data_IF_911670337035
#
_entry.id   IF_911670337035
#
_cell.length_a   1.000
_cell.length_b   1.000
_cell.length_c   1.000
_cell.angle_alpha   90.00
_cell.angle_beta   90.00
_cell.angle_gamma   90.00
#
_symmetry.space_group_name_H-M   'P 1'
#
loop_
_entity.id
_entity.type
_entity.pdbx_description
1 polymer ?
#
# COMPACT_ATOMS: atom_id res chain seq x y z
N UNK A 1 -9.77 36.58 -1.24
CA UNK A 1 -8.84 35.92 -1.84
C UNK A 1 -8.04 35.87 -1.24
N UNK A 2 -7.69 35.02 -0.10
CA UNK A 2 -6.54 35.10 0.78
C UNK A 2 -6.36 33.81 1.55
N UNK A 3 -7.33 33.38 0.89
CA UNK A 3 -7.51 31.28 1.44
C UNK A 3 -6.75 30.74 -0.09
N UNK A 4 -6.63 30.76 -0.94
CA UNK A 4 -6.93 29.94 -2.19
C UNK A 4 -4.90 29.48 -2.21
N UNK A 5 -4.11 29.91 -1.49
CA UNK A 5 -2.79 29.35 -1.72
C UNK A 5 -2.23 28.30 -0.82
N UNK A 6 -3.16 28.09 0.20
CA UNK A 6 -3.18 26.79 0.84
C UNK A 6 -3.01 25.35 0.09
N UNK A 7 -3.77 25.26 -0.39
CA UNK A 7 -4.88 24.18 -1.33
C UNK A 7 -3.68 23.88 -2.72
N UNK A 8 -2.85 24.37 -3.28
CA UNK A 8 -2.05 24.04 -4.55
C UNK A 8 -0.50 24.05 -4.02
N UNK A 9 0.10 23.15 -3.38
CA UNK A 9 1.27 23.08 -2.68
C UNK A 9 1.08 21.40 -2.19
N UNK A 10 0.39 20.79 -3.80
CA UNK A 10 0.69 19.16 -4.42
C UNK A 10 1.18 19.38 -5.53
N UNK A 11 2.78 20.40 -5.81
CA UNK A 11 3.22 20.45 -6.59
C UNK A 11 4.21 18.85 -6.46
N UNK A 12 4.21 18.23 -8.12
CA UNK A 12 4.54 17.25 -8.28
C UNK A 12 6.00 16.87 -7.99
N UNK A 13 6.30 16.12 -7.24
CA UNK A 13 7.54 15.44 -6.57
C UNK A 13 7.46 14.26 -7.33
N UNK A 14 8.53 13.64 -7.62
CA UNK A 14 8.46 12.41 -8.43
C UNK A 14 8.85 11.22 -7.22
N UNK A 15 7.85 10.57 -7.51
CA UNK A 15 7.21 9.73 -6.57
C UNK A 15 8.15 8.54 -6.09
N UNK A 16 9.26 8.07 -4.65
CA UNK A 16 9.39 7.03 -4.41
C UNK A 16 9.07 6.28 -3.31
N UNK A 17 9.56 5.04 -3.13
CA UNK A 17 8.59 3.80 -2.01
C UNK A 17 9.80 3.99 -1.00
N UNK A 18 9.80 2.85 -0.03
CA UNK A 18 10.73 1.91 0.85
C UNK A 18 11.42 1.03 -0.29
N UNK A 19 13.02 0.93 0.35
CA UNK A 19 13.44 0.08 -0.38
C UNK A 19 13.29 -1.69 -0.13
N UNK A 20 11.66 -1.48 0.60
CA UNK A 20 11.23 -3.03 0.82
C UNK A 20 10.46 -3.22 -0.78
N UNK A 21 10.51 -2.46 -1.66
CA UNK A 21 9.60 -1.94 -3.03
C UNK A 21 10.83 -2.62 -4.00
N UNK A 22 12.10 -3.04 -3.13
CA UNK A 22 13.27 -4.12 -4.57
C UNK A 22 12.94 -5.43 -4.16
N UNK A 23 12.08 -5.97 -3.30
CA UNK A 23 11.81 -7.17 -2.63
C UNK A 23 10.90 -7.54 -3.36
N UNK A 24 10.98 -8.82 -4.18
CA UNK A 24 9.54 -9.58 -5.05
C UNK A 24 9.23 -7.94 -5.50
N UNK A 25 7.49 -8.31 -5.71
CA UNK A 25 6.37 -7.51 -6.30
C UNK A 25 6.33 -6.05 -5.52
N UNK A 26 7.29 -6.19 -4.58
CA UNK A 26 7.22 -5.02 -3.82
C UNK A 26 6.42 -4.07 -2.82
N UNK A 27 5.80 -3.61 -2.17
CA UNK A 27 4.68 -3.25 -1.28
C UNK A 27 3.83 -3.58 -1.31
N UNK A 28 3.42 -4.53 -0.03
CA UNK A 28 1.93 -4.70 0.08
C UNK A 28 1.19 -3.87 0.59
N UNK A 29 0.25 -3.52 0.05
CA UNK A 29 -0.73 -2.19 1.14
C UNK A 29 -2.02 -3.29 1.52
N UNK A 30 -2.75 -3.10 2.86
CA UNK A 30 -3.79 -3.77 2.75
C UNK A 30 -4.65 -2.89 4.00
N UNK A 31 -4.29 -1.72 3.76
CA UNK A 31 -5.21 -0.69 4.65
C UNK A 31 -5.03 0.82 3.78
N UNK A 32 -6.24 1.08 3.75
CA UNK A 32 -6.98 2.05 2.60
C UNK A 32 -7.12 3.48 3.49
N UNK A 33 -7.75 3.46 4.42
CA UNK A 33 -8.68 4.50 4.80
C UNK A 33 -7.63 5.41 6.11
N UNK A 34 -7.59 6.56 6.16
CA UNK A 34 -7.00 7.18 7.36
C UNK A 34 -7.70 7.40 8.66
N UNK A 35 -8.74 6.63 8.05
CA UNK A 35 -9.42 6.11 10.03
C UNK A 35 -8.82 5.19 10.28
N UNK A 36 -8.45 3.98 9.87
CA UNK A 36 -7.94 3.06 10.18
C UNK A 36 -6.63 2.75 10.07
N UNK A 37 -5.88 3.23 9.50
CA UNK A 37 -4.46 4.44 9.89
C UNK A 37 -4.21 4.88 10.78
N UNK A 38 -5.08 5.63 11.77
CA UNK A 38 -5.20 6.68 12.79
C UNK A 38 -5.12 5.61 13.91
N UNK A 39 -5.54 4.46 13.97
CA UNK A 39 -5.69 3.24 14.88
C UNK A 39 -4.57 2.39 14.36
N UNK A 40 -3.27 2.49 14.45
CA UNK A 40 -2.36 1.74 14.14
C UNK A 40 -2.13 0.68 13.00
N UNK A 41 -2.32 1.54 12.07
CA UNK A 41 -2.63 0.69 10.87
C UNK A 41 -3.87 -0.77 10.69
N UNK A 42 -4.57 -0.59 11.31
CA UNK A 42 -5.66 -1.15 11.54
C UNK A 42 -6.74 -1.86 10.26
N UNK A 43 -7.00 -2.81 10.16
CA UNK A 43 -7.50 -3.65 8.53
C UNK A 43 -9.08 -3.39 9.12
N UNK A 44 -9.75 -3.67 10.41
CA UNK A 44 -11.24 -3.97 10.71
C UNK A 44 -11.87 -2.68 11.21
N UNK A 45 -11.18 -1.60 11.89
CA UNK A 45 -11.31 -0.89 12.61
C UNK A 45 -11.29 0.43 12.47
N UNK A 46 -12.24 1.51 12.27
CA UNK A 46 -12.05 3.12 12.14
C UNK A 46 -12.52 3.63 13.62
N UNK A 47 -12.60 2.62 14.71
CA UNK A 47 -12.98 3.61 15.90
C UNK A 47 -14.87 4.37 15.80
N UNK A 48 -15.11 4.42 14.81
CA UNK A 48 -16.72 3.93 14.64
C UNK A 48 -17.43 2.98 14.86
N UNK A 49 -18.58 2.95 15.34
CA UNK A 49 -19.26 1.75 15.30
C UNK A 49 -20.47 1.91 14.07
N UNK A 50 -20.70 3.05 13.54
CA UNK A 50 -21.58 3.36 12.24
C UNK A 50 -21.49 3.62 10.80
N UNK A 51 -19.68 3.74 10.95
CA UNK A 51 -18.76 3.67 9.72
C UNK A 51 -18.05 2.68 8.68
N UNK A 52 -18.22 3.07 7.93
CA UNK A 52 -17.21 1.57 6.59
C UNK A 52 -15.82 1.59 6.82
N UNK A 53 -15.13 0.63 7.04
CA UNK A 53 -13.79 0.61 7.25
C UNK A 53 -13.69 0.22 5.95
N UNK A 54 -12.29 0.92 5.42
CA UNK A 54 -12.42 0.52 3.90
C UNK A 54 -11.80 -0.96 3.09
N UNK A 55 -11.06 -1.20 4.39
CA UNK A 55 -10.67 -3.01 3.95
C UNK A 55 -11.16 -3.81 4.59
N UNK A 56 -12.10 -3.82 5.10
CA UNK A 56 -13.21 -4.40 5.89
C UNK A 56 -14.71 -5.05 5.31
N UNK A 57 -14.76 -5.69 4.33
CA UNK A 57 -16.04 -5.87 3.65
C UNK A 57 -17.01 -6.44 4.56
N UNK A 58 -17.43 -7.02 5.72
CA UNK A 58 -18.65 -6.91 6.66
C UNK A 58 -18.80 -5.63 7.10
N UNK A 59 -18.23 -4.70 7.13
CA UNK A 59 -18.68 -3.36 7.44
C UNK A 59 -19.15 -1.83 6.97
N UNK A 60 -19.52 -2.73 5.64
CA UNK A 60 -19.71 -1.98 4.13
C UNK A 60 -21.53 -2.00 4.31
N UNK A 61 -22.28 -2.56 5.03
CA UNK A 61 -23.86 -2.71 5.74
C UNK A 61 -24.15 -1.52 6.43
N UNK A 62 -23.06 -1.06 7.03
CA UNK A 62 -23.80 -0.04 8.01
C UNK A 62 -24.14 1.30 7.52
N UNK A 63 -23.56 1.50 6.50
CA UNK A 63 -23.83 2.70 5.50
C UNK A 63 -25.37 2.42 5.07
N UNK A 64 -26.13 3.09 4.56
CA UNK A 64 -27.55 3.40 4.20
C UNK A 64 -27.44 4.40 3.19
N UNK A 65 -26.36 4.85 2.75
CA UNK A 65 -26.11 5.62 1.86
C UNK A 65 -25.26 5.04 0.91
N UNK A 66 -25.43 5.71 -0.77
CA UNK A 66 -24.71 5.59 -1.76
C UNK A 66 -23.11 6.42 -1.44
N UNK A 67 -22.18 5.70 -1.17
CA UNK A 67 -20.54 6.18 -0.94
C UNK A 67 -20.15 6.43 -2.10
N UNK A 68 -19.58 7.83 -2.58
CA UNK A 68 -18.20 7.69 -2.87
C UNK A 68 -17.17 7.90 -2.02
N UNK A 69 -16.23 6.83 -2.23
CA UNK A 69 -15.35 6.57 -1.21
C UNK A 69 -14.12 7.32 -1.99
N UNK A 70 -13.06 7.94 -1.41
CA UNK A 70 -11.53 8.09 -2.03
C UNK A 70 -10.73 7.43 -0.36
N UNK A 71 -9.31 7.47 -0.66
CA UNK A 71 -7.80 8.01 -0.45
C UNK A 71 -6.67 8.43 -0.78
N UNK A 72 -5.75 8.49 -0.17
CA UNK A 72 -4.53 9.32 -0.85
C UNK A 72 -4.02 9.26 0.09
N UNK A 73 -2.47 9.45 -0.30
CA UNK A 73 -1.28 9.36 0.82
C UNK A 73 -0.33 9.97 0.20
N UNK A 74 0.65 10.49 0.93
CA UNK A 74 1.94 11.67 0.91
C UNK A 74 2.85 10.60 2.01
N UNK A 75 4.02 10.29 1.30
CA UNK A 75 4.75 9.62 1.69
C UNK A 75 6.33 10.38 1.61
N UNK A 76 7.34 10.27 2.81
CA UNK A 76 8.52 10.61 2.86
C UNK A 76 9.25 9.84 3.37
N UNK A 77 10.61 9.29 3.05
CA UNK A 77 11.04 8.27 3.65
C UNK A 77 12.78 8.71 2.81
N UNK A 78 13.44 8.61 4.24
CA UNK A 78 14.62 9.10 4.34
C UNK A 78 15.81 7.86 4.44
N UNK A 79 16.46 7.73 3.73
CA UNK A 79 17.83 6.96 3.56
C UNK A 79 18.75 7.48 3.24
N UNK A 80 19.66 7.45 4.28
CA UNK A 80 21.21 8.25 4.75
C UNK A 80 20.92 9.51 4.23
N UNK A 81 21.16 10.39 3.25
CA UNK A 81 21.22 11.58 2.91
C UNK A 81 20.32 11.92 1.98
N UNK A 82 19.19 11.16 1.29
CA UNK A 82 18.54 11.16 0.69
C UNK A 82 16.72 10.98 1.34
N UNK A 83 16.04 11.81 0.60
CA UNK A 83 14.62 12.11 0.83
C UNK A 83 13.99 11.89 -0.28
N UNK A 84 13.07 10.60 -0.03
CA UNK A 84 12.24 9.69 -0.90
C UNK A 84 10.77 10.25 -1.03
N UNK A 85 10.17 11.28 -1.46
CA UNK A 85 8.77 12.14 -1.87
C UNK A 85 7.92 11.28 -2.35
N UNK A 86 6.84 10.86 -1.87
CA UNK A 86 5.89 10.16 -2.94
C UNK A 86 4.69 10.80 -2.65
N UNK A 87 3.61 11.02 -3.54
CA UNK A 87 1.68 10.81 -3.20
C UNK A 87 1.59 10.22 -4.12
N UNK A 88 0.98 8.97 -3.73
CA UNK A 88 0.07 8.21 -4.14
C UNK A 88 -1.51 7.78 -3.93
N UNK A 89 -1.87 7.48 -4.93
CA UNK A 89 -3.64 6.68 -4.72
C UNK A 89 -3.81 5.52 -3.89
N UNK A 90 -4.60 5.53 -2.87
CA UNK A 90 -4.53 4.54 -2.14
C UNK A 90 -6.36 3.53 -2.50
N UNK A 91 -7.58 4.17 -2.70
CA UNK A 91 -8.60 3.55 -3.38
C UNK A 91 -9.60 4.68 -3.75
N UNK A 92 -10.46 4.15 -4.76
CA UNK A 92 -11.51 4.85 -5.23
C UNK A 92 -12.49 3.75 -5.23
N UNK A 93 -13.58 4.07 -4.36
CA UNK A 93 -14.82 3.13 -4.64
C UNK A 93 -16.50 3.79 -4.77
N UNK A 94 -16.99 2.95 -4.67
CA UNK A 94 -18.69 3.41 -5.02
C UNK A 94 -19.10 2.48 -4.46
N UNK A 95 -19.92 2.73 -2.98
CA UNK A 95 -20.84 1.82 -2.14
C UNK A 95 -22.07 2.14 -2.18
N UNK A 96 -22.76 1.11 -2.66
CA UNK A 96 -24.53 2.06 -2.37
C UNK A 96 -24.90 0.39 -1.63
N UNK A 97 -26.32 0.82 -0.57
CA UNK A 97 -27.14 0.11 0.05
C UNK A 97 -27.97 -0.77 -1.19
N UNK A 98 -28.40 -2.25 -0.78
CA UNK A 98 -28.98 -3.17 -1.87
C UNK A 98 -30.33 -3.68 -1.14
N UNK A 99 -30.36 -3.38 0.13
CA UNK A 99 -31.86 -3.93 0.69
C UNK A 99 -31.23 -3.14 2.45
N UNK A 100 -32.51 -3.51 2.99
CA UNK A 100 -31.78 -3.31 4.71
C UNK A 100 -30.57 -4.05 4.94
N UNK A 101 -29.96 -3.68 5.70
CA UNK A 101 -28.04 -3.65 6.34
C UNK A 101 -27.59 -4.68 5.32
N UNK A 102 -27.88 -4.56 4.43
CA UNK A 102 -27.03 -5.01 2.47
C UNK A 102 -26.60 -4.17 2.00
N UNK A 103 -25.00 -4.18 1.40
CA UNK A 103 -24.68 -3.22 0.61
C UNK A 103 -23.65 -3.99 -0.29
N UNK A 104 -23.53 -3.29 -1.60
CA UNK A 104 -22.69 -3.84 -2.39
C UNK A 104 -21.54 -2.68 -2.71
N UNK A 105 -20.41 -3.22 -3.20
CA UNK A 105 -19.04 -1.97 -3.45
C UNK A 105 -18.51 -2.22 -4.70
N UNK A 106 -18.28 -1.57 -5.20
CA UNK A 106 -17.48 -2.19 -6.59
C UNK A 106 -16.10 -0.60 -6.49
N UNK A 107 -15.02 -1.12 -6.89
CA UNK A 107 -14.04 -0.15 -6.77
C UNK A 107 -12.41 -0.41 -7.30
N UNK A 108 -11.22 0.57 -6.80
CA UNK A 108 -10.03 0.00 -7.20
C UNK A 108 -9.10 0.78 -6.34
N UNK A 109 -8.19 -0.28 -6.09
CA UNK A 109 -6.77 0.14 -4.93
C UNK A 109 -5.83 -0.85 -5.62
N UNK A 110 -4.36 -0.05 -5.60
CA UNK A 110 -3.21 -1.46 -6.03
C UNK A 110 -2.98 -2.05 -4.36
N UNK A 111 -2.44 -2.75 -4.98
CA UNK A 111 -2.23 -4.27 -3.78
C UNK A 111 -0.93 -4.33 -3.64
N UNK A 112 0.13 -4.19 -4.39
CA UNK A 112 1.74 -4.59 -4.52
C UNK A 112 2.24 -3.12 -5.23
N UNK A 113 2.85 -2.52 -4.83
CA UNK A 113 3.45 -1.16 -5.63
C UNK A 113 5.32 -1.52 -5.44
N UNK A 114 5.75 -1.33 -6.42
CA UNK A 114 7.30 -0.99 -6.82
C UNK A 114 6.82 0.41 -7.72
N UNK A 115 7.86 1.20 -7.18
CA UNK A 115 8.11 2.70 -7.10
C UNK A 115 9.66 3.02 -6.37
N UNK A 116 11.07 3.01 -7.04
CA UNK A 116 12.12 3.52 -6.69
C UNK A 116 12.89 3.57 -7.56
N UNK A 117 13.81 4.31 -7.29
CA UNK A 117 15.13 4.49 -8.16
C UNK A 117 16.49 4.59 -7.17
N UNK A 118 17.30 3.66 -7.77
CA UNK A 118 18.41 3.17 -7.40
C UNK A 118 19.64 3.87 -8.00
N UNK A 119 20.60 4.48 -7.89
CA UNK A 119 21.98 4.92 -8.20
C UNK A 119 23.14 4.08 -7.51
N UNK A 120 24.25 3.40 -8.21
CA UNK A 120 25.34 2.67 -7.83
C UNK A 120 26.16 3.86 -7.45
N UNK A 121 26.81 4.21 -6.75
CA UNK A 121 27.77 5.67 -6.84
C UNK A 121 29.26 4.99 -6.87
N UNK A 122 29.49 3.94 -6.61
CA UNK A 122 31.07 3.23 -6.88
C UNK A 122 30.96 2.73 -8.00
N UNK A 123 32.11 2.71 -8.70
CA UNK A 123 32.75 2.24 -9.82
C UNK A 123 32.72 1.14 -9.88
N UNK A 124 32.91 0.06 -10.65
CA UNK A 124 33.64 -1.08 -10.93
C UNK A 124 34.64 -1.12 -11.92
N UNK A 125 35.82 -1.09 -11.85
CA UNK A 125 36.59 -1.18 -12.34
C UNK A 125 36.92 -2.15 -13.36
N UNK A 126 37.30 -2.69 -14.57
CA UNK A 126 37.60 -3.49 -15.48
C UNK A 126 38.86 -3.74 -15.87
N UNK A 127 39.57 -3.89 -15.43
CA UNK A 127 41.17 -4.26 -16.35
C UNK A 127 41.22 -4.41 -18.05
N UNK A 128 42.38 -3.83 -18.60
CA UNK A 128 42.24 -3.69 -20.32
C UNK A 128 42.48 -5.19 -20.20
N UNK A 129 43.14 -5.89 -20.08
CA UNK A 129 43.15 -7.62 -20.43
C UNK A 129 41.89 -8.88 -20.55
N UNK A 130 40.99 -7.93 -19.39
CA UNK A 130 39.51 -8.61 -19.42
C UNK A 130 38.66 -7.87 -20.06
N UNK A 131 38.64 -6.85 -20.87
CA UNK A 131 37.71 -5.66 -21.16
C UNK A 131 37.24 -6.41 -22.56
N UNK A 132 36.01 -6.01 -22.70
CA UNK A 132 35.87 -6.64 -24.56
C UNK A 132 36.48 -5.64 -25.55
N UNK A 133 36.94 -4.31 -24.89
CA UNK A 133 37.32 -3.55 -26.02
C UNK A 133 38.73 -3.27 -26.16
N UNK A 134 39.33 -4.71 -24.79
CA UNK A 134 40.91 -4.40 -24.94
C UNK A 134 41.51 -3.28 -24.41
N UNK A 135 41.05 -2.39 -24.12
CA UNK A 135 41.00 -1.00 -23.13
C UNK A 135 40.53 -0.80 -21.85
N UNK A 136 41.16 -0.32 -21.25
CA UNK A 136 40.46 -0.68 -19.34
C UNK A 136 38.92 0.06 -19.17
N UNK A 137 38.14 -0.11 -18.53
CA UNK A 137 36.27 0.27 -18.74
C UNK A 137 36.46 0.20 -17.18
N UNK A 138 35.36 1.51 -16.90
CA UNK A 138 34.42 1.38 -15.47
C UNK A 138 33.05 1.26 -15.99
N UNK A 139 31.92 0.77 -15.32
CA UNK A 139 30.92 0.97 -14.87
C UNK A 139 29.93 1.54 -13.48
N UNK A 140 29.41 1.59 -13.21
CA UNK A 140 28.13 1.94 -12.69
C UNK A 140 26.91 1.53 -13.21
N UNK A 141 25.74 1.23 -11.91
CA UNK A 141 24.55 0.66 -12.95
C UNK A 141 23.31 1.45 -11.70
N UNK A 142 22.23 1.56 -12.57
CA UNK A 142 20.71 2.54 -12.24
C UNK A 142 20.16 1.43 -12.49
N UNK A 143 19.26 1.37 -11.65
CA UNK A 143 17.74 0.56 -11.29
C UNK A 143 16.52 1.61 -11.34
N UNK A 144 15.59 1.75 -11.91
CA UNK A 144 14.58 2.22 -11.77
C UNK A 144 13.09 0.78 -11.72
N UNK A 145 12.23 0.71 -10.47
CA UNK A 145 11.27 -0.01 -11.01
C UNK A 145 9.82 1.05 -10.68
N UNK A 146 8.95 0.53 -11.30
CA UNK A 146 7.75 1.10 -11.34
C UNK A 146 6.76 0.31 -11.32
N UNK A 147 5.48 0.80 -10.58
CA UNK A 147 3.91 0.30 -11.11
C UNK A 147 4.17 -1.26 -9.86
N UNK A 148 3.18 -2.32 -10.43
CA UNK A 148 2.93 -3.36 -9.29
C UNK A 148 1.54 -3.89 -9.82
N UNK A 149 0.77 -4.49 -9.07
CA UNK A 149 -0.47 -5.09 -8.93
C UNK A 149 -1.51 -4.27 -8.56
N UNK A 150 -2.50 -3.96 -8.89
CA UNK A 150 -4.05 -3.29 -8.49
C UNK A 150 -5.27 -4.43 -8.40
N UNK A 151 -6.10 -4.22 -7.74
CA UNK A 151 -7.14 -4.73 -7.76
C UNK A 151 -8.35 -4.14 -8.01
N UNK A 152 -9.39 -4.25 -9.32
CA UNK A 152 -10.70 -4.19 -9.11
C UNK A 152 -11.30 -5.14 -8.70
N UNK A 153 -12.40 -4.19 -7.61
CA UNK A 153 -12.93 -5.29 -6.67
C UNK A 153 -14.70 -5.23 -6.78
N UNK A 154 -15.14 -6.64 -6.60
CA UNK A 154 -16.81 -6.21 -6.52
C UNK A 154 -16.64 -6.76 -4.78
N UNK A 155 -17.85 -6.14 -3.66
CA UNK A 155 -17.76 -6.33 -2.49
C UNK A 155 -19.50 -6.76 -2.33
N UNK A 156 -19.50 -7.66 -1.64
CA UNK A 156 -21.03 -7.43 -0.95
C UNK A 156 -21.22 -8.07 0.44
N UNK A 157 -22.08 -7.48 1.15
CA UNK A 157 -22.14 -6.62 2.78
C UNK A 157 -23.07 -7.21 3.55
N UNK A 158 -23.57 -7.88 4.52
CA UNK A 158 -24.64 -7.94 5.13
C UNK A 158 -24.44 -8.10 6.48
N UNK A 159 -25.49 -7.70 7.51
CA UNK A 159 -26.21 -7.90 8.59
C UNK A 159 -26.76 -9.51 8.60
N UNK A 160 -26.11 -10.28 9.09
CA UNK A 160 -26.97 -11.67 8.99
C UNK A 160 -28.32 -11.87 10.32
N UNK A 161 -27.39 -11.51 11.58
CA UNK A 161 -28.43 -11.25 12.68
C UNK A 161 -28.05 -10.00 13.52
N UNK A 162 -28.33 -10.00 14.69
CA UNK A 162 -28.18 -8.16 15.21
C UNK A 162 -26.63 -8.93 15.99
N UNK A 163 -25.75 -9.71 15.34
CA UNK A 163 -24.63 -10.04 16.30
C UNK A 163 -23.71 -10.26 15.60
N UNK A 164 -24.23 -10.69 13.96
CA UNK A 164 -23.34 -11.40 12.88
C UNK A 164 -23.42 -10.42 11.70
N UNK A 165 -22.46 -10.01 11.47
CA UNK A 165 -22.29 -9.89 9.73
C UNK A 165 -20.96 -10.22 8.85
N UNK A 166 -21.33 -10.21 7.51
CA UNK A 166 -20.96 -11.23 6.66
C UNK A 166 -20.38 -10.25 5.62
N UNK A 167 -19.03 -10.23 5.27
CA UNK A 167 -18.56 -9.73 4.08
C UNK A 167 -17.72 -10.90 3.12
N UNK A 168 -18.18 -10.58 1.39
CA UNK A 168 -17.46 -10.92 0.79
C UNK A 168 -17.04 -10.30 -0.37
N UNK A 169 -15.61 -10.29 -0.79
CA UNK A 169 -14.60 -9.79 -1.95
C UNK A 169 -14.49 -10.23 -2.91
N UNK A 170 -14.35 -10.37 -3.87
CA UNK A 170 -14.07 -10.78 -5.52
C UNK A 170 -12.97 -9.47 -6.03
N UNK A 171 -11.70 -9.96 -6.22
CA UNK A 171 -11.09 -9.16 -6.75
C UNK A 171 -10.86 -9.59 -8.27
N UNK A 172 -10.48 -8.75 -8.89
CA UNK A 172 -10.00 -9.13 -10.57
C UNK A 172 -8.28 -8.51 -10.39
N UNK A 173 -7.20 -9.16 -9.94
CA UNK A 173 -6.01 -8.83 -10.03
C UNK A 173 -5.31 -8.25 -11.21
N UNK A 174 -5.17 -7.21 -11.64
CA UNK A 174 -4.37 -6.69 -12.77
C UNK A 174 -3.16 -5.67 -12.47
N UNK A 175 -2.26 -5.01 -13.36
CA UNK A 175 -1.59 -4.08 -13.49
C UNK A 175 -0.59 -4.55 -14.43
N UNK A 176 0.62 -3.81 -14.47
CA UNK A 176 2.32 -3.56 -14.96
C UNK A 176 3.25 -3.07 -13.87
N UNK A 177 4.28 -3.68 -14.10
CA UNK A 177 5.78 -2.87 -13.95
C UNK A 177 6.57 -2.89 -14.93
N UNK A 178 7.66 -2.10 -14.87
CA UNK A 178 8.44 -1.71 -15.83
C UNK A 178 10.08 -1.34 -14.72
N UNK A 179 10.84 -2.42 -15.19
CA UNK A 179 12.46 -2.42 -14.29
C UNK A 179 12.85 -2.38 -15.54
N UNK A 180 13.88 -1.01 -15.31
CA UNK A 180 14.94 -0.56 -16.16
C UNK A 180 16.40 -0.67 -15.80
N UNK A 181 17.01 -1.15 -16.02
CA UNK A 181 18.62 -1.37 -15.60
C UNK A 181 19.16 -0.27 -16.79
N UNK A 182 19.91 0.25 -16.26
CA UNK A 182 21.27 1.44 -17.18
C UNK A 182 22.12 1.03 -16.29
N UNK A 183 23.21 0.55 -17.35
CA UNK A 183 24.57 0.30 -17.62
C UNK A 183 25.45 1.74 -17.71
N UNK A 184 26.25 2.31 -16.94
CA UNK A 184 26.58 3.32 -17.37
C UNK A 184 27.90 3.24 -17.19
N UNK A 185 28.52 3.45 -18.89
CA UNK A 185 29.94 2.65 -19.15
C UNK A 185 30.79 4.55 -19.08
N UNK A 186 31.96 3.73 -18.85
CA UNK A 186 33.07 4.92 -18.46
C UNK A 186 34.51 4.43 -18.69
N UNK A 187 34.80 5.26 -20.05
CA UNK A 187 36.57 4.72 -20.37
C UNK A 187 37.26 5.80 -19.30
N UNK A 188 38.29 4.65 -18.91
CA UNK A 188 39.05 4.97 -17.79
C UNK A 188 40.26 5.55 -18.35
N UNK A 189 41.09 6.72 -17.78
CA UNK A 189 41.86 7.30 -18.06
C UNK A 189 42.96 7.34 -17.14
N UNK A 190 44.60 7.83 -17.31
CA UNK A 190 45.42 8.18 -16.11
C UNK A 190 45.74 9.75 -16.21
N UNK A 191 45.49 10.51 -15.41
CA UNK A 191 46.36 11.42 -15.14
C UNK A 191 47.70 11.47 -15.25
N UNK A 192 48.79 12.38 -14.99
CA UNK A 192 50.21 12.52 -15.19
C UNK A 192 50.49 12.16 -13.78
N UNK A 193 49.89 12.47 -13.11
CA UNK A 193 49.97 11.83 -11.68
C UNK A 193 49.59 10.49 -10.65
N UNK A 194 49.56 9.75 -12.42
CA UNK A 194 48.74 8.12 -11.85
C UNK A 194 46.83 8.18 -11.49
N UNK A 195 46.39 9.45 -10.75
CA UNK A 195 45.05 9.30 -10.63
C UNK A 195 44.37 9.02 -12.05
N UNK A 196 42.95 7.78 -11.15
CA UNK A 196 42.12 7.64 -12.38
C UNK A 196 41.20 8.49 -12.53
N UNK A 197 40.78 8.83 -14.14
CA UNK A 197 40.13 9.57 -14.31
C UNK A 197 39.02 8.71 -14.82
N UNK A 198 37.47 9.02 -14.85
CA UNK A 198 36.29 8.20 -15.74
C UNK A 198 35.84 9.52 -16.53
N UNK A 199 35.40 9.24 -17.80
CA UNK A 199 35.13 9.60 -18.83
C UNK A 199 33.78 9.46 -19.29
N UNK A 200 32.45 9.85 -18.98
CA UNK A 200 31.47 8.76 -19.50
C UNK A 200 31.40 8.31 -21.00
N UNK A 201 31.02 7.35 -21.38
CA UNK A 201 30.74 6.47 -22.81
C UNK A 201 29.85 6.58 -23.34
N UNK A 202 28.88 6.06 -22.69
CA UNK A 202 27.43 5.42 -23.02
C UNK A 202 26.93 4.84 -22.21
N UNK A 203 25.62 5.04 -22.20
CA UNK A 203 24.29 4.01 -21.23
C UNK A 203 24.12 3.21 -22.10
N UNK A 204 23.85 1.58 -21.60
CA UNK A 204 23.27 0.82 -22.56
C UNK A 204 21.68 0.53 -21.41
N UNK A 205 20.52 0.56 -21.55
CA UNK A 205 19.37 0.73 -21.07
C UNK A 205 18.74 -1.21 -21.22
N UNK A 206 18.56 -1.76 -20.18
CA UNK A 206 17.50 -2.84 -20.57
C UNK A 206 16.12 -2.66 -19.67
N UNK A 207 14.99 -2.97 -20.27
CA UNK A 207 13.91 -2.47 -20.03
C UNK A 207 12.97 -3.90 -20.14
N UNK A 208 12.53 -4.27 -19.10
CA UNK A 208 11.95 -5.15 -18.53
C UNK A 208 10.07 -4.97 -18.13
N UNK A 209 9.32 -5.30 -19.13
CA UNK A 209 7.86 -4.73 -19.17
C UNK A 209 7.01 -6.38 -18.88
N UNK A 210 6.17 -5.94 -17.61
CA UNK A 210 5.56 -7.07 -17.06
C UNK A 210 3.97 -6.91 -16.87
N UNK A 211 3.68 -7.94 -17.30
CA UNK A 211 1.55 -7.36 -17.07
C UNK A 211 1.14 -8.57 -16.19
N UNK A 212 0.41 -8.05 -15.16
CA UNK A 212 -0.11 -9.11 -14.46
C UNK A 212 -1.38 -9.67 -14.54
N UNK A 213 -1.82 -10.80 -14.19
CA UNK A 213 -3.28 -11.12 -14.16
C UNK A 213 -3.92 -12.64 -13.29
N UNK A 214 -4.40 -12.13 -12.22
CA UNK A 214 -5.29 -13.11 -11.33
C UNK A 214 -6.59 -12.61 -10.59
N UNK A 215 -6.92 -13.88 -9.45
CA UNK A 215 -7.84 -12.91 -9.36
C UNK A 215 -7.81 -13.51 -7.37
N UNK A 216 -8.75 -12.81 -6.81
CA UNK A 216 -8.41 -12.75 -5.27
C UNK A 216 -10.35 -12.85 -4.63
N UNK A 217 -9.96 -13.57 -3.22
CA UNK A 217 -11.54 -13.46 -3.01
C UNK A 217 -11.11 -13.23 -1.65
N UNK A 218 -12.26 -13.26 -0.83
CA UNK A 218 -11.98 -12.43 0.23
C UNK A 218 -13.30 -12.89 1.20
N UNK A 219 -13.30 -13.61 2.06
CA UNK A 219 -14.21 -13.98 3.72
C UNK A 219 -14.17 -13.05 4.38
N UNK A 220 -15.38 -12.49 5.17
CA UNK A 220 -14.89 -11.77 6.39
C UNK A 220 -16.12 -11.81 7.00
N UNK A 221 -16.14 -12.04 8.45
CA UNK A 221 -16.88 -12.58 9.57
C UNK A 221 -16.92 -11.99 10.89
N UNK A 222 -17.70 -11.02 11.05
CA UNK A 222 -17.70 -10.02 12.35
C UNK A 222 -18.72 -10.73 13.19
N UNK A 223 -18.81 -10.22 14.46
CA UNK A 223 -19.40 -10.94 15.58
C UNK A 223 -19.41 -10.01 16.95
N UNK A 224 -20.61 -9.06 16.89
CA UNK A 224 -21.04 -8.20 17.71
C UNK A 224 -21.30 -8.46 19.06
N UNK A 225 -20.53 -7.93 20.40
CA UNK A 225 -21.21 -8.01 21.37
C UNK A 225 -21.46 -6.76 21.91
N UNK A 226 -21.91 -6.44 23.37
CA UNK A 226 -22.41 -5.50 23.73
C UNK A 226 -20.96 -3.91 23.92
N UNK A 227 -19.83 -4.82 24.73
CA UNK A 227 -18.29 -4.10 24.76
C UNK A 227 -17.54 -4.82 23.84
N UNK A 228 -17.83 -5.96 23.03
CA UNK A 228 -16.63 -6.32 22.03
C UNK A 228 -17.02 -6.33 20.68
N UNK A 229 -15.73 -6.20 19.78
CA UNK A 229 -16.37 -7.11 18.46
C UNK A 229 -15.21 -7.73 17.95
N UNK A 230 -15.35 -8.61 17.68
CA UNK A 230 -14.53 -9.73 17.05
C UNK A 230 -14.28 -9.21 15.30
N UNK A 231 -13.45 -9.99 14.44
CA UNK A 231 -13.69 -9.62 13.16
C UNK A 231 -12.12 -10.89 12.51
N UNK A 232 -12.89 -12.26 12.11
CA UNK A 232 -12.18 -12.59 11.44
C UNK A 232 -11.84 -12.62 9.92
N UNK A 233 -10.93 -12.59 9.03
CA UNK A 233 -10.75 -12.40 7.53
C UNK A 233 -9.83 -13.15 7.20
N UNK A 234 -10.53 -13.40 5.95
CA UNK A 234 -9.29 -14.71 5.35
C UNK A 234 -9.20 -14.33 3.79
N UNK A 235 -8.36 -14.45 3.50
CA UNK A 235 -8.42 -13.77 1.76
C UNK A 235 -7.23 -14.75 1.33
N UNK A 236 -7.18 -15.65 -0.11
CA UNK A 236 -6.82 -16.07 -1.08
C UNK A 236 -6.67 -15.71 -2.56
N UNK A 237 -5.39 -15.22 -3.53
CA UNK A 237 -5.80 -15.04 -4.59
C UNK A 237 -5.58 -16.77 -5.48
N UNK A 238 -5.91 -16.38 -6.87
CA UNK A 238 -4.90 -17.40 -7.52
C UNK A 238 -3.89 -17.74 -7.62
N UNK A 239 -3.28 -18.65 -8.42
CA UNK A 239 -2.08 -18.26 -9.08
C UNK A 239 -1.64 -17.23 -10.18
N UNK A 240 -0.47 -16.55 -10.99
CA UNK A 240 -0.22 -15.78 -11.06
C UNK A 240 0.11 -15.56 -12.49
N UNK A 241 -0.72 -15.08 -13.34
CA UNK A 241 -0.06 -14.69 -14.89
C UNK A 241 0.63 -13.60 -15.04
N UNK A 242 2.02 -14.19 -15.82
CA UNK A 242 2.61 -12.93 -15.97
C UNK A 242 2.89 -13.10 -17.64
N UNK A 243 2.60 -11.71 -18.52
CA UNK A 243 2.94 -11.69 -19.54
C UNK A 243 4.80 -10.45 -19.37
N UNK A 244 5.18 -10.77 -20.48
CA UNK A 244 6.88 -10.48 -19.77
C UNK A 244 7.37 -10.30 -20.99
N UNK A 245 7.78 -9.03 -21.31
CA UNK A 245 8.44 -8.55 -22.63
C UNK A 245 9.65 -7.54 -22.05
N UNK A 246 10.52 -8.26 -22.93
CA UNK A 246 12.04 -7.42 -22.51
C UNK A 246 12.46 -6.55 -23.51
N UNK A 247 12.89 -5.52 -23.70
CA UNK A 247 13.05 -4.33 -24.21
C UNK A 247 14.33 -3.72 -24.26
N UNK A 248 15.65 -3.84 -25.39
CA UNK A 248 17.14 -3.45 -25.31
C UNK A 248 17.11 -2.34 -26.17
N UNK A 249 17.85 -1.48 -25.67
CA UNK A 249 17.95 -0.10 -26.70
C UNK A 249 18.74 -0.84 -28.47
N UNK A 250 19.68 -1.46 -28.38
CA UNK A 250 19.78 -1.58 -29.46
C UNK A 250 19.48 -2.69 -30.47
N UNK A 251 18.18 -3.73 -29.65
CA UNK A 251 17.15 -4.67 -30.59
C UNK A 251 15.81 -4.25 -30.90
N UNK A 252 15.26 -3.12 -29.87
CA UNK A 252 14.05 -2.57 -29.64
C UNK A 252 13.15 -3.67 -28.58
N UNK A 253 12.30 -3.80 -28.97
CA UNK A 253 11.54 -5.01 -28.23
C UNK A 253 10.88 -6.25 -28.84
N UNK A 254 11.95 -7.06 -27.86
CA UNK A 254 11.69 -8.40 -27.97
C UNK A 254 10.42 -9.56 -28.13
N UNK A 255 10.00 -10.62 -28.31
CA UNK A 255 8.84 -11.50 -28.15
C UNK A 255 8.72 -11.59 -26.74
N UNK A 256 7.32 -11.38 -26.33
CA UNK A 256 6.46 -11.50 -25.11
C UNK A 256 6.32 -13.11 -24.64
N UNK A 257 6.70 -13.62 -23.74
CA UNK A 257 6.75 -14.45 -23.38
C UNK A 257 5.77 -14.83 -21.63
N UNK A 258 5.20 -15.68 -22.07
CA UNK A 258 4.32 -16.06 -20.62
C UNK A 258 4.49 -16.53 -19.72
N UNK A 259 4.69 -16.51 -18.54
CA UNK A 259 5.20 -17.05 -16.96
C UNK A 259 3.73 -17.15 -16.23
N UNK A 260 4.35 -18.44 -15.12
CA UNK A 260 3.48 -18.63 -14.27
C UNK A 260 3.72 -18.91 -12.82
N UNK A 261 3.11 -17.86 -11.93
CA UNK A 261 3.46 -18.14 -10.55
C UNK A 261 2.79 -19.68 -10.10
N UNK A 262 3.07 -20.61 -9.73
CA UNK A 262 2.20 -21.65 -9.42
C UNK A 262 2.03 -21.73 -7.46
N UNK A 263 1.95 -20.21 -7.54
CA UNK A 263 2.04 -19.74 -5.49
C UNK A 263 1.01 -18.59 -5.57
N UNK A 264 0.29 -18.84 -4.36
CA UNK A 264 -1.00 -17.64 -4.33
C UNK A 264 -0.52 -16.97 -2.89
N UNK A 265 -1.22 -15.45 -2.86
CA UNK A 265 -1.18 -14.68 -1.93
C UNK A 265 -2.14 -15.34 -1.34
N UNK A 266 -1.86 -15.23 0.11
CA UNK A 266 -3.11 -15.54 1.01
C UNK A 266 -2.95 -14.50 2.81
N UNK A 267 -3.74 -14.32 3.35
CA UNK A 267 -3.87 -13.62 4.32
C UNK A 267 -4.88 -13.93 5.42
N UNK A 268 -4.52 -13.82 6.47
CA UNK A 268 -5.53 -14.69 7.82
C UNK A 268 -5.05 -13.61 8.74
N UNK A 269 -5.92 -13.26 8.84
CA UNK A 269 -6.54 -11.84 9.99
C UNK A 269 -7.49 -12.02 11.39
N UNK A 270 -7.14 -11.33 12.22
CA UNK A 270 -8.39 -11.13 13.28
C UNK A 270 -8.43 -9.66 14.09
N UNK A 271 -9.08 -8.96 14.22
CA UNK A 271 -9.31 -8.31 14.78
C UNK A 271 -10.35 -8.58 16.26
N UNK A 272 -9.81 -7.58 17.35
CA UNK A 272 -10.38 -7.70 18.39
C UNK A 272 -10.90 -6.11 19.13
N UNK A 273 -12.28 -5.44 18.97
CA UNK A 273 -12.20 -4.38 20.03
C UNK A 273 -12.97 -4.42 21.02
N UNK A 274 -12.86 -3.69 21.57
CA UNK A 274 -12.79 -3.24 23.36
C UNK A 274 -13.55 -1.98 23.80
N UNK A 275 -14.75 -1.54 24.14
CA UNK A 275 -15.51 -0.48 24.20
C UNK A 275 -15.57 0.03 25.76
N UNK A 276 -15.11 0.85 26.42
CA UNK A 276 -14.66 0.99 27.44
C UNK A 276 -16.48 2.36 27.89
N UNK A 277 -16.72 2.74 27.22
CA UNK A 277 -17.73 3.66 26.72
C UNK A 277 -18.31 4.16 25.65
N UNK A 278 -19.35 4.60 25.42
CA UNK A 278 -20.15 4.91 23.54
C UNK A 278 -18.59 6.22 23.30
N UNK A 279 -17.67 6.38 24.40
CA UNK A 279 -16.60 7.67 23.85
C UNK A 279 -15.15 7.01 23.23
N UNK A 280 -14.91 6.12 24.24
CA UNK A 280 -13.96 5.74 24.34
C UNK A 280 -13.81 3.72 24.21
N UNK A 281 -12.64 3.81 23.17
CA UNK A 281 -12.48 2.15 23.28
C UNK A 281 -10.98 2.08 23.29
N UNK A 282 -10.52 0.56 22.69
CA UNK A 282 -9.24 -0.01 22.21
C UNK A 282 -9.53 -0.90 21.12
N UNK A 283 -8.66 -0.98 20.22
CA UNK A 283 -8.48 -2.70 19.56
C UNK A 283 -7.01 -3.33 19.33
N UNK A 284 -7.53 -4.61 19.17
CA UNK A 284 -6.44 -4.69 18.93
C UNK A 284 -6.37 -5.84 17.65
N UNK A 285 -5.53 -5.90 16.51
CA UNK A 285 -5.52 -6.78 15.29
C UNK A 285 -4.04 -7.58 15.50
N UNK A 286 -4.69 -8.55 14.73
CA UNK A 286 -3.03 -9.74 14.23
C UNK A 286 -3.04 -9.48 12.44
N UNK A 287 -2.92 -9.53 11.63
CA UNK A 287 -2.40 -10.28 10.35
C UNK A 287 -0.99 -10.85 10.34
N UNK A 288 -1.63 -12.00 9.37
CA UNK A 288 -0.74 -12.85 8.68
C UNK A 288 -0.95 -12.79 6.88
N UNK A 289 0.01 -12.72 6.93
CA UNK A 289 -0.21 -13.13 5.12
C UNK A 289 1.21 -13.26 4.52
N UNK A 290 1.49 -13.85 3.32
CA UNK A 290 2.42 -13.84 2.54
C UNK A 290 2.50 -13.10 0.95
N UNK A 291 3.22 -12.98 0.39
CA UNK A 291 3.63 -12.47 -1.33
C UNK A 291 3.54 -13.46 -1.98
N UNK A 292 3.49 -13.19 -4.03
CA UNK A 292 3.82 -14.08 -4.78
C UNK A 292 5.81 -14.25 -4.67
N UNK A 293 6.00 -15.42 -4.62
CA UNK A 293 7.30 -16.04 -5.14
C UNK A 293 7.21 -15.47 -6.48
N UNK A 294 8.28 -14.45 -7.03
CA UNK A 294 9.10 -13.78 -8.18
C UNK A 294 9.93 -14.89 -8.81
N UNK A 295 9.96 -15.02 -9.91
CA UNK A 295 11.24 -15.32 -11.03
C UNK A 295 12.48 -14.60 -10.31
N UNK A 296 13.98 -14.99 -10.60
CA UNK A 296 14.86 -14.27 -10.07
C UNK A 296 15.01 -13.06 -10.91
N UNK A 297 14.54 -13.08 -12.49
CA UNK A 297 14.32 -12.27 -13.58
C UNK A 297 13.72 -11.42 -13.12
N UNK A 298 12.71 -11.52 -12.43
CA UNK A 298 12.07 -10.78 -11.81
C UNK A 298 12.33 -10.43 -10.53
N UNK A 299 13.48 -10.05 -9.92
CA UNK A 299 13.62 -9.60 -8.76
C UNK A 299 15.12 -10.04 -8.37
N UNK A 300 16.36 -9.01 -8.58
CA UNK A 300 17.25 -8.26 -8.83
C UNK A 300 18.02 -9.04 -7.63
N UNK A 301 17.50 -8.43 -6.75
CA UNK A 301 17.98 -9.06 -4.89
C UNK A 301 17.75 -10.69 -4.95
N UNK A 302 16.83 -11.10 -5.65
CA UNK A 302 16.49 -12.76 -5.38
C UNK A 302 15.76 -12.72 -4.49
N UNK A 303 15.05 -12.09 -3.68
CA UNK A 303 14.81 -11.92 -2.25
C UNK A 303 13.25 -12.12 -1.95
N UNK A 304 12.31 -12.83 -2.17
CA UNK A 304 10.83 -12.90 -2.21
C UNK A 304 10.73 -13.13 -0.62
N UNK A 305 9.26 -12.21 -0.33
CA UNK A 305 8.92 -12.36 0.82
C UNK A 305 7.91 -13.24 1.01
N UNK A 306 8.66 -14.43 2.21
CA UNK A 306 8.03 -15.36 2.48
C UNK A 306 6.37 -15.17 3.48
N UNK A 307 7.01 -14.14 4.53
CA UNK A 307 5.42 -14.04 5.89
C UNK A 307 5.91 -12.66 5.92
N UNK A 308 4.70 -12.14 6.61
CA UNK A 308 4.35 -10.78 7.11
C UNK A 308 3.64 -10.89 7.76
N UNK A 309 4.03 -10.69 9.39
CA UNK A 309 2.96 -10.92 10.15
C UNK A 309 3.15 -9.67 10.79
N UNK A 310 2.06 -8.61 11.99
CA UNK A 310 1.33 -7.89 12.18
C UNK A 310 0.94 -7.88 13.50
N UNK A 311 1.48 -6.61 14.55
CA UNK A 311 0.52 -6.80 15.61
C UNK A 311 0.06 -5.02 15.66
N UNK A 312 -1.09 -4.75 15.75
CA UNK A 312 -1.60 -3.52 16.00
C UNK A 312 -2.47 -2.83 17.09
N UNK A 313 -2.51 -2.26 17.85
CA UNK A 313 -2.68 -1.87 19.32
C UNK A 313 -3.61 -0.23 19.28
N UNK A 314 -4.75 0.12 19.25
CA UNK A 314 -5.24 1.27 18.81
C UNK A 314 -5.94 1.98 19.67
N UNK A 315 -6.24 3.04 20.04
CA UNK A 315 -7.11 3.71 21.39
C UNK A 315 -7.97 4.63 20.28
N UNK A 316 -8.84 4.88 20.38
CA UNK A 316 -10.05 5.84 19.84
C UNK A 316 -11.03 7.11 21.36
N UNK A 317 -10.96 8.23 20.82
CA UNK A 317 -11.97 8.72 21.76
C UNK A 317 -12.88 9.55 20.85
N UNK A 318 -14.25 9.26 21.28
CA UNK A 318 -15.09 9.87 19.94
C UNK A 318 -15.67 11.12 20.84
N UNK A 319 -15.81 12.56 20.52
CA UNK A 319 -16.35 13.73 20.85
C UNK A 319 -17.44 13.63 19.97
N UNK A 320 -19.02 13.67 21.32
CA UNK A 320 -20.19 14.15 20.17
C UNK A 320 -20.23 15.65 20.30
N UNK A 321 -20.12 16.48 19.88
CA UNK A 321 -20.88 17.91 19.87
C UNK A 321 -21.97 17.77 19.91
N UNK A 322 -22.35 19.10 20.45
CA UNK A 322 -24.02 19.70 20.26
C UNK A 322 -25.00 19.19 19.13
N UNK A 323 -25.66 18.78 18.68
CA UNK A 323 -26.29 19.02 17.24
C UNK A 323 -26.68 19.99 16.76
N UNK A 324 -25.71 20.55 16.11
CA UNK A 324 -25.47 21.72 15.35
C UNK A 324 -25.31 21.61 13.58
N UNK A 325 -26.00 22.00 12.92
CA UNK A 325 -25.81 21.64 11.30
C UNK A 325 -24.65 20.77 10.54
N UNK A 326 -23.34 21.76 11.18
CA UNK A 326 -22.14 21.28 10.23
C UNK A 326 -21.28 19.85 10.67
N UNK A 327 -20.83 20.18 12.11
CA UNK A 327 -20.28 18.98 12.63
C UNK A 327 -20.78 18.19 13.25
N UNK A 328 -21.10 16.60 13.35
CA UNK A 328 -21.42 15.80 14.09
C UNK A 328 -21.02 14.77 15.42
N UNK A 329 -19.91 14.91 14.73
CA UNK A 329 -18.75 13.84 15.36
C UNK A 329 -17.73 14.27 14.97
N UNK A 330 -16.50 14.18 16.00
CA UNK A 330 -15.12 14.14 15.88
C UNK A 330 -14.61 12.72 16.64
N UNK A 331 -13.48 12.85 16.20
CA UNK A 331 -12.89 11.38 16.48
C UNK A 331 -11.21 11.71 16.74
N UNK A 332 -10.60 11.32 17.98
CA UNK A 332 -9.36 11.38 17.83
C UNK A 332 -8.39 10.45 17.90
N UNK A 333 -7.41 9.88 17.59
CA UNK A 333 -6.72 8.18 17.77
C UNK A 333 -5.19 8.29 17.88
N UNK A 334 -5.04 7.67 18.28
CA UNK A 334 -3.33 6.91 18.34
C UNK A 334 -3.33 5.78 18.11
N UNK A 335 -2.19 4.64 18.07
CA UNK A 335 -1.91 3.17 18.02
C UNK A 335 -0.55 3.43 17.62
N UNK A 336 -0.08 2.08 17.97
CA UNK A 336 1.10 1.23 17.69
C UNK A 336 1.05 -0.05 16.66
N UNK A 337 2.29 -0.34 16.02
CA UNK A 337 2.18 -1.41 15.38
C UNK A 337 3.73 -1.58 15.19
N UNK A 338 3.75 -2.85 14.90
CA UNK A 338 4.74 -3.54 14.90
C UNK A 338 4.36 -4.84 13.40
N UNK A 339 5.19 -4.74 12.74
CA UNK A 339 5.45 -5.37 11.43
C UNK A 339 7.07 -6.24 11.38
N UNK A 340 6.81 -7.66 11.04
CA UNK A 340 7.66 -8.22 10.85
C UNK A 340 7.98 -9.23 9.38
N UNK A 341 8.81 -8.72 8.44
CA UNK A 341 8.77 -9.31 7.09
C UNK A 341 10.04 -10.53 7.07
N UNK A 342 9.85 -11.71 6.72
CA UNK A 342 10.46 -12.57 6.50
C UNK A 342 10.81 -12.95 5.11
N UNK A 343 12.11 -12.38 4.65
CA UNK A 343 12.53 -12.96 3.33
C UNK A 343 13.24 -14.14 3.59
N UNK A 344 13.77 -14.73 2.31
CA UNK A 344 14.46 -15.93 2.11
C UNK A 344 15.87 -15.41 2.89
N UNK A 345 16.18 -14.48 2.47
CA UNK A 345 17.35 -14.15 3.22
C UNK A 345 17.87 -13.54 4.55
N UNK A 346 16.97 -12.60 4.75
CA UNK A 346 17.18 -11.74 5.97
C UNK A 346 15.83 -11.39 6.65
N UNK A 347 15.12 -10.91 7.78
CA UNK A 347 14.74 -10.39 7.85
C UNK A 347 14.53 -8.82 8.48
N UNK A 348 12.92 -8.22 7.79
CA UNK A 348 12.57 -6.51 8.04
C UNK A 348 11.60 -6.32 9.43
N UNK A 349 11.92 -5.36 10.21
CA UNK A 349 11.23 -5.09 11.76
C UNK A 349 10.52 -3.66 10.73
N UNK A 350 9.36 -3.37 11.00
CA UNK A 350 8.85 -2.13 10.82
C UNK A 350 7.77 -1.88 11.87
N UNK A 351 8.52 -0.28 12.53
CA UNK A 351 7.59 -0.37 13.85
C UNK A 351 7.42 1.16 13.64
N UNK A 352 6.29 1.13 14.44
CA UNK A 352 5.90 2.94 14.61
C UNK A 352 4.26 3.22 15.36
N UNK A 353 4.49 4.34 15.33
CA UNK A 353 3.47 5.13 16.23
C UNK A 353 2.46 6.37 15.29
N UNK A 354 1.12 6.10 15.04
CA UNK A 354 0.08 6.28 14.41
C UNK A 354 -1.21 7.44 15.11
N UNK A 355 -1.39 8.58 14.71
CA UNK A 355 -2.06 9.63 15.07
C UNK A 355 -3.36 10.00 14.00
N UNK A 356 -4.48 9.69 14.42
CA UNK A 356 -5.66 10.14 13.67
C UNK A 356 -6.78 11.16 13.93
N UNK A 357 -7.29 12.09 13.30
CA UNK A 357 -8.26 12.54 13.26
C UNK A 357 -9.22 12.77 12.40
N UNK A 358 -10.72 12.76 13.06
CA UNK A 358 -11.45 12.12 12.02
C UNK A 358 -13.03 13.15 11.97
N UNK A 359 -14.08 13.57 11.50
CA UNK A 359 -15.23 14.56 11.84
C UNK A 359 -16.30 13.63 10.67
N UNK A 360 -17.22 13.63 11.14
CA UNK A 360 -18.42 14.16 10.64
C UNK A 360 -19.25 15.32 10.55
N UNK A 361 -19.59 15.36 8.85
CA UNK A 361 -20.73 16.12 8.62
C UNK A 361 -21.97 16.33 7.82
N UNK A 362 -22.81 17.00 7.94
CA UNK A 362 -23.95 16.86 7.42
C UNK A 362 -25.17 15.89 7.52
N UNK A 363 -25.02 15.68 9.16
CA UNK A 363 -26.02 13.94 9.60
C UNK A 363 -25.47 12.98 9.38
N UNK A 364 -24.04 12.92 9.49
CA UNK A 364 -22.95 11.60 9.51
C UNK A 364 -23.07 10.86 8.14
N UNK A 365 -23.64 11.51 7.07
CA UNK A 365 -23.19 11.39 5.35
C UNK A 365 -21.93 11.34 5.24
N UNK A 366 -21.56 11.80 5.66
CA UNK A 366 -20.11 12.04 5.18
C UNK A 366 -19.07 12.51 5.88
N UNK A 367 -17.98 12.00 5.81
CA UNK A 367 -17.00 11.91 6.84
C UNK A 367 -15.43 12.65 5.72
N UNK A 368 -14.74 12.88 6.49
CA UNK A 368 -13.01 13.17 6.13
C UNK A 368 -12.05 13.02 7.59
N UNK A 369 -11.16 12.10 6.64
CA UNK A 369 -10.50 11.95 8.13
C UNK A 369 -8.67 12.17 7.76
N UNK A 370 -8.13 12.34 8.28
CA UNK A 370 -6.94 12.77 8.47
C UNK A 370 -6.01 11.52 9.29
N UNK A 371 -4.83 11.10 8.67
CA UNK A 371 -3.69 10.14 9.88
C UNK A 371 -2.61 10.56 9.46
N UNK A 372 -1.26 10.41 10.29
CA UNK A 372 0.01 10.71 10.36
C UNK A 372 0.46 9.21 10.87
N UNK A 373 1.56 8.57 10.19
CA UNK A 373 1.95 7.29 10.40
C UNK A 373 3.41 7.86 10.72
N UNK A 374 4.12 7.41 11.96
CA UNK A 374 5.67 7.60 11.78
C UNK A 374 6.20 6.31 12.11
N UNK A 375 7.51 5.95 11.57
CA UNK A 375 8.07 4.31 11.91
C UNK A 375 9.27 4.50 11.12
N UNK A 376 10.12 3.52 11.93
CA UNK A 376 11.08 3.08 11.26
C UNK A 376 11.41 1.28 10.67
N UNK A 377 12.02 1.51 10.04
CA UNK A 377 12.24 -0.33 9.26
C UNK A 377 13.80 -0.31 9.49
N UNK A 378 14.15 -1.34 10.35
CA UNK A 378 15.25 -2.08 10.49
C UNK A 378 15.22 -3.29 9.88
N UNK A 379 16.82 -3.57 9.37
CA UNK A 379 17.28 -4.36 8.39
C UNK A 379 18.11 -5.03 9.25
N UNK A 380 18.19 -6.44 9.23
CA UNK A 380 19.00 -7.73 9.62
C UNK A 380 20.04 -7.62 9.32
N UNK A 381 20.57 -7.57 7.75
CA UNK A 381 21.38 -7.67 7.12
C UNK A 381 22.48 -6.09 6.66
N UNK A 382 23.73 -6.27 6.53
CA UNK A 382 24.27 -5.30 6.23
C UNK A 382 24.61 -4.44 4.91
N UNK A 383 23.32 -4.51 4.10
CA UNK A 383 23.01 -4.72 2.77
C UNK A 383 22.77 -3.01 2.88
N UNK A 384 21.23 -2.84 3.42
CA UNK A 384 20.48 -2.00 3.84
C UNK A 384 20.41 -0.89 4.96
N UNK A 385 20.98 0.09 5.01
CA UNK A 385 20.65 0.65 6.32
C UNK A 385 19.13 0.88 6.76
N UNK A 386 18.84 1.53 8.23
CA UNK A 386 17.62 1.59 8.60
C UNK A 386 17.34 2.54 8.08
N UNK A 387 15.78 2.29 7.65
CA UNK A 387 14.96 3.43 7.24
C UNK A 387 13.97 4.60 8.11
N UNK A 388 14.49 5.60 8.23
CA UNK A 388 12.85 6.37 8.48
C UNK A 388 11.75 6.96 8.11
N UNK A 389 10.33 7.02 8.38
CA UNK A 389 9.42 7.19 7.35
C UNK A 389 8.46 8.17 7.84
N UNK A 390 7.89 8.97 7.46
CA UNK A 390 6.79 10.01 7.71
C UNK A 390 5.61 9.67 6.64
N UNK A 391 4.22 9.47 6.89
CA UNK A 391 3.12 9.57 5.76
C UNK A 391 1.82 9.74 6.34
N UNK A 392 1.45 11.10 5.48
CA UNK A 392 -0.02 11.59 6.05
C UNK A 392 -0.84 10.83 4.81
N UNK A 393 -2.00 10.95 5.30
CA UNK A 393 -2.76 9.86 4.80
C UNK A 393 -4.22 10.94 4.83
N UNK A 394 -5.40 11.09 3.79
CA UNK A 394 -6.09 11.61 3.58
C UNK A 394 -7.46 10.75 3.39
N UNK A 395 -8.65 10.85 3.80
CA UNK A 395 -9.82 10.06 3.52
C UNK A 395 -10.86 10.70 3.48
N UNK A 396 -11.74 10.64 2.33
CA UNK A 396 -13.21 11.29 1.77
C UNK A 396 -14.23 10.29 1.56
N UNK A 397 -15.10 10.30 2.42
CA UNK A 397 -16.42 9.46 1.83
C UNK A 397 -17.58 10.85 1.77
N UNK A 398 -18.40 10.75 0.51
CA UNK A 398 -19.18 11.70 0.13
C UNK A 398 -20.23 10.34 0.50
N UNK A 399 -21.43 10.67 1.10
CA UNK A 399 -22.86 9.61 1.13
C UNK A 399 -24.16 10.19 0.88
N UNK A 400 -24.93 10.15 0.15
CA UNK A 400 -26.34 10.62 -0.44
C UNK A 400 -27.16 9.55 -0.80
N UNK A 401 -28.52 10.11 -0.59
CA UNK A 401 -29.33 8.70 -0.69
C UNK A 401 -29.72 8.77 -2.36
N UNK A 402 -29.39 8.02 -2.61
CA UNK A 402 -29.63 7.79 -4.60
C UNK A 402 -30.99 7.03 -4.73
N UNK A 403 -31.36 5.99 -4.21
CA UNK A 403 -32.38 4.75 -4.23
C UNK A 403 -33.24 5.07 -3.26
N UNK A 404 -34.35 6.04 -3.19
CA UNK A 404 -35.39 6.18 -1.88
C UNK A 404 -36.57 5.54 -2.91
N UNK A 405 -37.35 4.34 -2.19
CA UNK A 405 -38.52 3.97 -2.57
C UNK A 405 -39.94 4.64 -1.98
N UNK A 406 -40.03 5.53 -3.00
CA UNK A 406 -41.21 6.57 -2.50
C UNK A 406 -42.38 5.98 -2.53
N UNK A 407 -42.67 4.61 -2.76
CA UNK A 407 -44.06 3.73 -2.56
C UNK A 407 -44.98 3.67 -1.37
N UNK A 408 -44.17 4.11 -0.32
CA UNK A 408 -44.88 4.26 1.15
C UNK A 408 -45.00 5.52 1.49
N UNK A 409 -45.76 6.39 1.17
CA UNK A 409 -46.06 7.42 2.07
C UNK A 409 -47.96 7.09 2.17
#
# INVERSE_FOLDING_TARGET
MKFACIYILFTFLFSQTSTTSLNGFGDYINTYDASSIGLADSKFFNGYSDRISFSSPSSFWKSSFSNLIMSIDVHNYSLDSDNLVSNNFKMLSFAFPVGNNKAVSLGMNPLLRSNIDISELDYVFIPSQSSPTGQPLAYNTDYSFNGGISEFFLLYSSKITDKISFGFKWSKLFGSSEYKYFLNLYNVSFDSDENISYDFNNTESFINNQEYSSEKYNLEFRYNLEKYEFVLSYSQSKPLDISFTPYFDTLGSLNTENYYINNNLYERDFGMKYKFSNTIGVIYENHYYNSFNSYDFLNILNSNVNSIKSNHLGVYIIDYKKPNLKISKSIFKMGLYEKKYDLNDFQISDQGITLGFGINYFSTKNFLDISFKFGSKNFANNIYKDENYYQVILSLVSGEKWFVNERNK
#
